data_IF_535769911009
#
_entry.id   IF_535769911009
#
_cell.length_a   1.000
_cell.length_b   1.000
_cell.length_c   1.000
_cell.angle_alpha   90.00
_cell.angle_beta   90.00
_cell.angle_gamma   90.00
#
_symmetry.space_group_name_H-M   'P 1'
#
loop_
_entity.id
_entity.type
_entity.pdbx_description
1 polymer ?
#
# COMPACT_ATOMS: atom_id res chain seq x y z
N UNK A 1 2.13 19.74 -4.95
CA UNK A 1 2.35 18.76 -3.94
C UNK A 1 0.91 17.92 -4.52
N UNK A 2 -0.23 18.11 -4.84
CA UNK A 2 -1.15 17.93 -4.79
C UNK A 2 -1.07 16.02 -5.19
N UNK A 3 -0.65 15.70 -6.29
CA UNK A 3 -0.68 14.30 -6.82
C UNK A 3 -0.14 13.36 -5.90
N UNK A 4 0.93 13.56 -4.93
CA UNK A 4 1.62 12.27 -4.44
C UNK A 4 0.98 12.73 -3.28
N UNK A 5 0.81 13.52 -2.06
CA UNK A 5 -0.07 13.79 -1.30
C UNK A 5 -1.16 12.92 -0.90
N UNK A 6 -2.28 13.69 -1.88
CA UNK A 6 -3.48 13.69 -1.56
C UNK A 6 -3.85 11.55 -1.92
N UNK A 7 -3.18 11.04 -3.14
CA UNK A 7 -3.17 9.62 -3.50
C UNK A 7 -2.76 8.73 -2.22
N UNK A 8 -1.34 9.06 -1.59
CA UNK A 8 -1.25 8.33 -0.56
C UNK A 8 -1.89 8.52 0.77
N UNK A 9 -2.40 9.56 0.93
CA UNK A 9 -3.18 9.64 2.47
C UNK A 9 -4.54 8.86 1.90
N UNK A 10 -5.04 9.12 1.32
CA UNK A 10 -6.43 7.99 0.77
C UNK A 10 -5.83 6.78 1.09
N UNK A 11 -4.69 5.91 0.18
CA UNK A 11 -4.46 5.25 -0.10
C UNK A 11 -4.20 4.05 1.52
N UNK A 12 -3.45 5.01 2.44
CA UNK A 12 -2.66 4.85 3.93
C UNK A 12 -4.59 4.60 4.46
N UNK A 13 -5.39 5.51 4.51
CA UNK A 13 -6.79 5.33 4.89
C UNK A 13 -7.54 3.95 4.35
N UNK A 14 -7.16 3.55 3.31
CA UNK A 14 -7.74 2.35 3.14
C UNK A 14 -7.54 1.10 3.27
N UNK A 15 -5.68 1.05 3.53
CA UNK A 15 -5.14 0.18 4.06
C UNK A 15 -5.35 0.06 5.28
N UNK A 16 -5.75 0.55 6.18
CA UNK A 16 -5.96 1.00 7.33
C UNK A 16 -7.42 0.05 7.77
N UNK A 17 -8.19 0.57 7.14
CA UNK A 17 -9.23 -0.14 6.68
C UNK A 17 -9.42 -1.51 6.13
N UNK A 18 -8.92 -2.20 5.43
CA UNK A 18 -8.78 -2.86 5.08
C UNK A 18 -8.32 -4.11 5.85
N UNK A 19 -6.92 -3.83 6.34
CA UNK A 19 -6.34 -4.24 7.27
C UNK A 19 -7.39 -4.39 9.14
N UNK A 20 -8.39 -3.58 9.36
CA UNK A 20 -9.12 -3.65 10.24
C UNK A 20 -10.64 -4.40 9.99
N UNK A 21 -11.23 -4.74 8.69
CA UNK A 21 -12.13 -5.80 8.48
C UNK A 21 -11.38 -6.94 8.17
N UNK A 22 -10.05 -7.11 8.05
CA UNK A 22 -9.20 -8.57 7.71
C UNK A 22 -8.34 -8.82 8.59
N UNK A 23 -8.87 -9.39 10.06
CA UNK A 23 -7.94 -9.03 11.05
C UNK A 23 -6.85 -10.58 10.65
N UNK A 24 -7.19 -11.86 9.66
CA UNK A 24 -6.02 -12.78 9.50
C UNK A 24 -5.30 -12.17 8.61
N UNK A 25 -5.62 -11.13 7.72
CA UNK A 25 -4.41 -10.45 6.36
C UNK A 25 -3.54 -9.61 7.59
N UNK A 26 -4.26 -9.02 9.00
CA UNK A 26 -3.36 -7.80 9.55
C UNK A 26 -2.54 -8.81 10.08
N UNK A 27 -2.89 -10.46 10.57
CA UNK A 27 -2.15 -10.51 11.66
C UNK A 27 -0.84 -11.47 10.87
N UNK A 28 -1.36 -12.01 9.22
CA UNK A 28 -0.05 -11.93 8.40
C UNK A 28 0.95 -11.41 7.81
N UNK A 29 0.62 -10.22 8.02
CA UNK A 29 1.24 -8.90 7.37
C UNK A 29 2.23 -8.79 8.61
N UNK A 30 1.40 -8.60 9.90
CA UNK A 30 2.47 -8.40 11.23
C UNK A 30 3.37 -9.20 11.57
N UNK A 31 3.22 -10.56 11.03
CA UNK A 31 4.16 -11.73 11.41
C UNK A 31 5.14 -11.56 10.38
N UNK A 32 4.88 -11.26 9.25
CA UNK A 32 6.56 -10.66 8.33
C UNK A 32 6.74 -10.00 8.77
N UNK A 33 6.54 -8.50 8.87
CA UNK A 33 7.15 -7.81 9.06
C UNK A 33 7.88 -7.82 10.71
N UNK A 34 7.56 -8.80 11.70
CA UNK A 34 7.94 -8.98 12.83
C UNK A 34 9.20 -9.97 12.35
N UNK A 35 9.29 -10.85 11.84
CA UNK A 35 10.38 -11.33 10.76
C UNK A 35 11.25 -10.97 10.54
N UNK A 36 10.98 -10.13 9.82
CA UNK A 36 12.33 -9.27 8.93
C UNK A 36 12.73 -7.98 9.73
N UNK A 37 11.63 -7.39 10.91
CA UNK A 37 12.28 -6.65 11.52
C UNK A 37 11.96 -7.04 12.94
N UNK A 38 12.95 -7.14 13.66
CA UNK A 38 13.05 -7.20 15.16
C UNK A 38 12.68 -6.39 16.33
N UNK A 39 13.53 -4.82 15.63
CA UNK A 39 13.50 -3.33 16.11
C UNK A 39 12.97 -2.34 14.56
N UNK A 40 12.49 -1.06 15.63
CA UNK A 40 12.10 -0.22 14.50
C UNK A 40 13.37 -0.19 13.31
N UNK A 41 14.55 0.11 14.49
CA UNK A 41 15.52 0.71 13.51
C UNK A 41 16.19 -0.34 12.59
N UNK A 42 15.92 -1.30 12.33
CA UNK A 42 15.96 -2.09 11.34
C UNK A 42 15.36 -1.80 9.57
N UNK A 43 14.02 -1.13 10.00
CA UNK A 43 13.57 -0.02 8.97
C UNK A 43 13.71 0.99 8.07
N UNK A 44 14.79 0.42 7.37
CA UNK A 44 15.33 1.46 6.06
C UNK A 44 14.89 1.05 4.46
N UNK A 45 15.45 1.44 3.96
CA UNK A 45 14.98 1.77 2.68
C UNK A 45 15.10 0.30 1.66
N UNK A 46 16.56 -0.23 1.98
CA UNK A 46 17.29 -1.60 1.88
C UNK A 46 16.09 -2.61 1.97
N UNK A 47 15.97 -2.44 2.95
CA UNK A 47 15.26 -3.36 3.80
C UNK A 47 13.87 -3.85 3.33
N UNK A 48 13.39 -2.83 3.60
CA UNK A 48 11.79 -2.63 3.03
C UNK A 48 11.39 -3.24 2.14
N UNK A 49 11.98 -3.41 0.53
CA UNK A 49 12.13 -4.35 -0.59
C UNK A 49 12.31 -5.86 -0.28
N UNK A 50 12.56 -5.91 0.95
CA UNK A 50 12.12 -7.68 0.93
C UNK A 50 10.84 -8.02 1.69
N UNK A 51 9.80 -6.90 1.89
CA UNK A 51 8.54 -7.15 2.39
C UNK A 51 7.47 -7.62 0.95
N UNK A 52 7.78 -8.74 0.81
CA UNK A 52 7.21 -9.31 -0.58
C UNK A 52 5.83 -9.39 -0.18
N UNK A 53 5.19 -9.31 1.23
CA UNK A 53 3.54 -9.83 1.41
C UNK A 53 3.31 -8.46 1.64
N UNK A 54 4.01 -7.76 2.00
CA UNK A 54 3.31 -5.68 2.22
C UNK A 54 3.63 -5.06 0.85
N UNK A 55 4.16 -5.49 -0.17
CA UNK A 55 4.02 -5.20 -1.49
C UNK A 55 2.70 -5.72 -2.18
N UNK A 56 2.52 -6.89 -1.85
CA UNK A 56 1.16 -7.57 -2.27
C UNK A 56 -0.14 -7.06 -1.98
N UNK A 57 -0.03 -6.89 -0.57
CA UNK A 57 -0.73 -6.09 0.05
C UNK A 57 -1.46 -4.34 -0.13
N UNK A 58 -0.08 -4.39 -0.26
CA UNK A 58 -0.62 -2.29 -0.71
C UNK A 58 -1.68 -2.83 -2.54
N UNK A 59 -0.36 -3.38 -3.17
CA UNK A 59 -1.15 -3.49 -4.57
C UNK A 59 -2.70 -3.96 -4.86
N UNK A 60 -3.22 -5.08 -3.77
CA UNK A 60 -4.26 -5.71 -3.52
C UNK A 60 -5.32 -4.36 -2.96
N UNK A 61 -4.74 -3.76 -2.33
CA UNK A 61 -5.61 -2.63 -1.76
C UNK A 61 -6.25 -1.60 -2.69
N UNK A 62 -5.20 -1.18 -3.76
CA UNK A 62 -5.33 -0.31 -4.99
C UNK A 62 -5.95 -0.98 -5.57
N UNK A 63 -5.79 -1.99 -6.17
CA UNK A 63 -6.90 -3.18 -6.86
C UNK A 63 -8.67 -2.53 -6.51
N UNK A 64 -8.30 -2.98 -5.31
CA UNK A 64 -9.96 -2.58 -4.40
C UNK A 64 -10.43 -1.66 -4.06
N UNK A 65 -9.25 -0.53 -4.20
CA UNK A 65 -9.99 1.11 -3.38
C UNK A 65 -8.43 2.00 -4.35
N UNK A 66 -8.53 2.19 -5.63
CA UNK A 66 -7.87 2.98 -6.29
C UNK A 66 -8.19 4.45 -6.21
N UNK A 67 -7.31 5.30 -5.80
CA UNK A 67 -7.41 6.87 -5.58
C UNK A 67 -7.60 7.52 -6.92
N UNK A 68 -7.50 7.12 -7.78
CA UNK A 68 -7.79 7.39 -8.70
C UNK A 68 -8.13 6.20 -10.06
N UNK A 69 -9.59 6.73 -10.21
CA UNK A 69 -10.76 5.85 -11.02
C UNK A 69 -10.95 5.76 -12.31
N UNK A 70 -10.12 7.31 -12.61
CA UNK A 70 -10.37 7.41 -14.58
C UNK A 70 -9.25 8.28 -14.95
N UNK A 71 -8.94 7.92 -16.05
CA UNK A 71 -8.11 8.88 -16.45
C UNK A 71 -8.46 9.32 -17.99
N UNK A 72 -8.53 10.57 -18.39
CA UNK A 72 -9.27 11.36 -19.61
C UNK A 72 -7.64 11.24 -20.61
N UNK A 73 -8.55 10.39 -21.63
CA UNK A 73 -7.19 11.12 -22.67
C UNK A 73 -8.50 11.60 -24.19
N UNK A 74 -7.29 12.58 -24.18
CA UNK A 74 -7.79 13.55 -25.47
C UNK A 74 -7.19 13.13 -27.05
N UNK A 75 -7.73 12.54 -27.98
CA UNK A 75 -6.77 12.17 -29.24
C UNK A 75 -6.69 14.21 -29.28
N UNK A 76 -5.61 13.83 -30.17
CA UNK A 76 -4.67 14.55 -30.62
C UNK A 76 -4.46 14.90 -32.03
N UNK A 77 -5.05 13.95 -32.93
CA UNK A 77 -5.58 14.68 -34.11
C UNK A 77 -6.64 12.99 -34.36
N UNK A 78 -7.88 13.49 -35.20
CA UNK A 78 -8.65 12.26 -36.00
C UNK A 78 -8.80 10.87 -36.73
#
# INVERSE_FOLDING_TARGET
MLAGYHTTAVLLGYCAYALAINPKVQEKLYKELRRLFAKEEEINYENLNSCVYLDAFITETLRYYPPVVTYDLVASQD
#
